data_IF_938639513065
#
_entry.id   IF_938639513065
#
_cell.length_a   1.000
_cell.length_b   1.000
_cell.length_c   1.000
_cell.angle_alpha   90.00
_cell.angle_beta   90.00
_cell.angle_gamma   90.00
#
_symmetry.space_group_name_H-M   'P 1'
#
loop_
_entity.id
_entity.type
_entity.pdbx_description
1 polymer ?
#
# COMPACT_ATOMS: atom_id res chain seq x y z
N UNK A 1 33.00 -1.93 18.28
CA UNK A 1 31.73 -1.35 17.38
C UNK A 1 30.79 -3.06 17.83
N UNK A 2 29.58 -2.60 18.69
CA UNK A 2 29.03 -3.54 18.62
C UNK A 2 28.02 -3.99 17.47
N UNK A 3 28.11 -5.41 17.51
CA UNK A 3 27.08 -6.23 16.45
C UNK A 3 25.73 -5.50 15.60
N UNK A 4 25.52 -5.12 14.46
CA UNK A 4 24.68 -4.76 13.94
C UNK A 4 23.36 -5.98 14.49
N UNK A 5 22.39 -5.27 15.22
CA UNK A 5 21.15 -5.90 15.50
C UNK A 5 20.30 -5.91 14.36
N UNK A 6 20.40 -7.53 13.89
CA UNK A 6 19.41 -7.58 12.34
C UNK A 6 18.01 -7.49 13.12
N UNK A 7 17.00 -6.70 12.60
CA UNK A 7 15.45 -6.86 12.52
C UNK A 7 15.42 -8.37 13.80
N UNK A 8 14.08 -8.16 14.53
CA UNK A 8 13.99 -9.22 15.07
C UNK A 8 12.76 -10.00 14.84
N UNK A 9 11.85 -9.58 13.51
CA UNK A 9 10.93 -9.40 13.20
C UNK A 9 10.81 -9.33 11.52
N UNK A 10 10.47 -10.45 11.21
CA UNK A 10 10.69 -10.42 9.46
C UNK A 10 9.42 -10.70 8.99
N UNK A 11 8.15 -11.47 9.41
CA UNK A 11 7.68 -11.58 9.15
C UNK A 11 6.30 -12.15 10.26
N UNK A 12 4.95 -12.01 10.03
CA UNK A 12 4.34 -12.61 10.90
C UNK A 12 2.72 -13.08 10.13
N UNK A 13 2.77 -14.78 10.32
CA UNK A 13 1.45 -15.86 9.68
C UNK A 13 0.91 -16.42 10.70
N UNK A 14 -0.11 -16.79 10.45
CA UNK A 14 -1.22 -17.66 11.20
C UNK A 14 -1.36 -19.06 11.11
N UNK A 15 -1.65 -19.75 11.60
CA UNK A 15 -1.61 -21.24 11.01
C UNK A 15 -3.27 -21.60 12.03
N UNK A 16 -4.13 -22.12 11.11
CA UNK A 16 -5.22 -22.64 11.28
C UNK A 16 -5.20 -23.38 12.05
N UNK A 17 -6.13 -23.45 13.43
CA UNK A 17 -6.25 -24.35 14.51
C UNK A 17 -7.83 -24.67 15.26
N UNK A 18 -8.86 -25.47 14.97
CA UNK A 18 -9.53 -25.85 15.56
C UNK A 18 -10.44 -24.44 14.06
N UNK A 19 -11.31 -24.02 15.41
CA UNK A 19 -12.22 -22.82 15.37
C UNK A 19 -11.52 -21.66 15.21
N UNK A 20 -10.48 -21.21 15.44
CA UNK A 20 -9.28 -20.43 15.90
C UNK A 20 -7.86 -20.24 14.68
N UNK A 21 -7.12 -19.88 15.43
CA UNK A 21 -5.86 -19.69 14.69
C UNK A 21 -4.79 -19.26 15.78
N UNK A 22 -3.31 -20.05 15.35
CA UNK A 22 -1.87 -19.62 15.79
C UNK A 22 -1.22 -18.42 15.32
N UNK A 23 -1.03 -17.52 15.91
CA UNK A 23 -0.25 -16.41 15.39
C UNK A 23 1.03 -16.80 15.86
N UNK A 24 2.03 -16.41 14.91
CA UNK A 24 3.57 -16.44 14.55
C UNK A 24 4.74 -15.61 13.91
N UNK A 25 5.85 -15.74 14.70
CA UNK A 25 6.78 -14.63 13.80
C UNK A 25 7.52 -15.55 13.88
N UNK A 26 8.02 -14.89 12.24
CA UNK A 26 9.58 -15.24 11.80
C UNK A 26 10.11 -14.17 12.26
N UNK A 27 11.00 -14.62 12.39
CA UNK A 27 12.50 -13.73 13.33
C UNK A 27 14.04 -14.27 12.81
N UNK A 28 14.83 -12.87 12.34
CA UNK A 28 15.96 -13.29 11.97
C UNK A 28 17.10 -13.40 12.72
N UNK A 29 17.38 -14.79 12.74
CA UNK A 29 18.64 -15.53 13.75
C UNK A 29 19.95 -15.30 13.03
N UNK A 30 21.25 -15.82 13.27
CA UNK A 30 22.12 -15.98 13.35
C UNK A 30 22.36 -17.40 12.45
N UNK A 31 21.32 -18.14 12.65
CA UNK A 31 21.45 -19.61 12.26
C UNK A 31 20.50 -19.35 11.24
N UNK A 32 19.61 -18.60 10.45
CA UNK A 32 18.93 -18.74 9.57
C UNK A 32 17.48 -17.95 10.24
N UNK A 33 16.70 -17.81 9.50
CA UNK A 33 15.35 -17.32 9.93
C UNK A 33 14.19 -18.77 11.34
N UNK A 34 13.68 -17.92 12.24
CA UNK A 34 13.11 -19.10 13.14
C UNK A 34 12.13 -18.24 13.64
N UNK A 35 11.26 -19.66 13.41
CA UNK A 35 9.63 -19.76 13.45
C UNK A 35 9.04 -19.53 14.93
N UNK A 36 8.71 -18.71 15.53
CA UNK A 36 8.32 -18.15 17.38
C UNK A 36 6.68 -18.17 16.99
N UNK A 37 6.32 -19.08 18.23
CA UNK A 37 4.90 -18.57 18.66
C UNK A 37 4.76 -17.34 19.11
N UNK A 38 3.57 -16.76 19.04
CA UNK A 38 3.56 -15.50 19.65
C UNK A 38 1.82 -16.23 20.75
N UNK A 39 1.18 -16.72 19.71
CA UNK A 39 -0.47 -16.75 20.60
C UNK A 39 -1.01 -17.83 19.91
N UNK A 40 -2.20 -18.23 20.59
CA UNK A 40 -3.33 -18.58 20.33
C UNK A 40 -4.63 -17.91 20.24
N UNK A 41 -5.42 -18.10 19.26
CA UNK A 41 -6.70 -17.03 18.70
C UNK A 41 -8.08 -18.07 18.58
N UNK A 42 -8.51 -17.21 19.71
CA UNK A 42 -10.19 -18.56 19.33
C UNK A 42 -11.07 -17.96 17.88
N UNK A 43 -10.64 -16.77 17.17
CA UNK A 43 -11.11 -16.32 16.12
C UNK A 43 -9.71 -16.59 14.97
N UNK A 44 -10.52 -16.80 14.20
CA UNK A 44 -9.20 -17.51 13.00
C UNK A 44 -8.81 -15.74 12.32
N UNK A 45 -9.77 -14.94 11.68
CA UNK A 45 -10.33 -13.68 11.39
C UNK A 45 -9.50 -12.41 12.31
N UNK A 46 -9.63 -12.78 13.29
CA UNK A 46 -9.13 -11.68 14.23
C UNK A 46 -7.33 -12.13 14.25
N UNK A 47 -6.79 -13.26 14.30
CA UNK A 47 -5.70 -13.67 14.11
C UNK A 47 -5.12 -12.68 12.63
N UNK A 48 -5.60 -13.07 11.88
CA UNK A 48 -5.15 -12.93 10.07
C UNK A 48 -4.97 -11.47 10.65
N UNK A 49 -5.88 -11.11 10.82
CA UNK A 49 -6.34 -9.36 10.56
C UNK A 49 -4.96 -8.95 11.34
N UNK A 50 -4.63 -9.41 12.50
CA UNK A 50 -3.82 -8.68 13.50
C UNK A 50 -1.87 -9.38 12.94
N UNK A 51 -2.14 -10.13 12.27
CA UNK A 51 -0.96 -10.60 11.23
C UNK A 51 -0.54 -9.66 10.16
N UNK A 52 -1.55 -9.37 9.66
CA UNK A 52 -1.68 -8.47 8.60
C UNK A 52 -1.26 -7.40 8.28
N UNK A 53 -2.01 -6.85 9.90
CA UNK A 53 -1.51 -5.36 9.94
C UNK A 53 -0.15 -5.36 11.06
N UNK A 54 0.24 -6.38 11.68
CA UNK A 54 2.05 -6.45 12.05
C UNK A 54 3.00 -6.04 10.53
N UNK A 55 2.50 -7.45 9.85
CA UNK A 55 3.37 -7.42 8.35
C UNK A 55 3.40 -6.04 7.60
N UNK A 56 2.58 -5.31 7.84
CA UNK A 56 2.57 -3.93 7.57
C UNK A 56 3.00 -2.41 8.07
N UNK A 57 2.88 -2.89 9.33
CA UNK A 57 4.03 -2.24 10.16
C UNK A 57 5.18 -2.37 9.86
N UNK A 58 5.87 -3.77 9.83
CA UNK A 58 6.80 -3.90 9.50
C UNK A 58 7.64 -2.85 8.45
N UNK A 59 6.54 -2.95 7.57
CA UNK A 59 6.71 -2.37 6.46
C UNK A 59 6.62 -0.66 6.09
N UNK A 60 6.56 -0.56 7.43
CA UNK A 60 6.30 1.28 7.30
C UNK A 60 5.26 1.38 7.02
N UNK A 61 4.16 0.81 7.17
CA UNK A 61 2.59 1.23 6.94
C UNK A 61 1.88 2.41 7.75
N UNK A 62 1.43 3.47 7.03
CA UNK A 62 1.03 4.67 7.78
C UNK A 62 0.00 3.76 8.95
N UNK A 63 -0.06 4.51 10.06
CA UNK A 63 -1.20 4.13 11.03
C UNK A 63 -1.74 2.63 11.22
N UNK A 64 -0.59 2.05 10.58
CA UNK A 64 0.06 0.59 11.13
C UNK A 64 -0.36 0.00 12.44
N UNK A 65 0.72 0.38 13.38
CA UNK A 65 1.00 0.73 14.49
C UNK A 65 -0.26 0.80 15.77
N UNK A 66 -1.14 2.00 15.17
CA UNK A 66 -2.18 2.32 15.24
C UNK A 66 -2.83 1.25 15.69
N UNK A 67 -3.38 0.40 14.61
CA UNK A 67 -4.34 0.05 14.48
C UNK A 67 -3.80 -2.09 15.06
N UNK A 68 -2.41 -1.81 15.43
CA UNK A 68 -2.26 -3.03 15.88
C UNK A 68 -2.43 -3.04 17.45
N UNK A 69 -2.44 -1.64 18.15
CA UNK A 69 -2.45 -1.27 19.80
C UNK A 69 -4.70 -1.14 19.84
N UNK A 70 -4.97 -0.73 18.68
CA UNK A 70 -6.84 -0.98 18.49
C UNK A 70 -7.14 -2.54 18.53
N UNK A 71 -6.71 -2.89 17.53
CA UNK A 71 -6.91 -4.65 17.84
C UNK A 71 -6.58 -5.58 18.92
N UNK A 72 -5.17 -5.05 19.30
CA UNK A 72 -5.11 -5.76 20.47
C UNK A 72 -5.55 -5.53 21.68
N UNK A 73 -6.47 -4.03 22.16
CA UNK A 73 -6.85 -4.22 23.26
C UNK A 73 -7.76 -5.14 23.94
N UNK A 74 -8.83 -5.86 23.12
CA UNK A 74 -9.47 -6.77 23.29
C UNK A 74 -8.87 -8.44 23.79
N UNK A 75 -7.48 -8.25 23.55
CA UNK A 75 -7.10 -9.30 23.85
C UNK A 75 -6.71 -9.88 24.83
N UNK A 76 -6.96 -10.95 25.34
CA UNK A 76 -6.33 -11.52 26.79
C UNK A 76 -5.17 -11.37 27.10
N UNK A 77 -4.72 -11.01 28.65
CA UNK A 77 -3.80 -10.23 29.12
C UNK A 77 -2.62 -10.36 28.81
N UNK A 78 -1.68 -11.96 28.91
CA UNK A 78 -0.51 -12.21 27.99
C UNK A 78 -0.13 -12.32 26.65
N UNK A 79 -1.06 -12.30 26.01
CA UNK A 79 -1.14 -11.97 24.30
C UNK A 79 -1.56 -10.61 24.00
N UNK A 80 -2.20 -9.85 24.60
CA UNK A 80 -1.92 -8.56 24.69
C UNK A 80 -1.01 -7.92 24.89
N UNK A 81 0.36 -8.16 25.92
CA UNK A 81 1.57 -7.59 26.46
C UNK A 81 2.08 -8.33 25.63
N UNK A 82 2.54 -9.74 25.17
CA UNK A 82 3.53 -9.40 23.67
C UNK A 82 3.37 -9.17 22.42
N UNK A 83 1.72 -9.00 21.93
CA UNK A 83 1.65 -7.78 20.87
C UNK A 83 1.95 -6.75 21.38
N UNK A 84 2.08 -5.96 22.30
CA UNK A 84 2.13 -4.70 22.28
C UNK A 84 3.99 -4.39 22.46
N UNK A 85 4.68 -5.34 23.22
CA UNK A 85 5.87 -5.88 23.04
C UNK A 85 6.40 -5.67 21.64
N UNK A 86 5.61 -6.41 20.89
CA UNK A 86 6.39 -6.66 19.38
C UNK A 86 6.34 -5.12 18.80
N UNK A 87 4.90 -4.53 19.45
CA UNK A 87 4.50 -2.56 18.68
C UNK A 87 5.93 -1.62 18.61
N UNK A 88 6.26 -2.22 20.22
CA UNK A 88 6.98 -1.35 20.72
C UNK A 88 8.63 -1.63 19.68
N UNK A 89 8.85 -2.97 19.39
CA UNK A 89 10.44 -3.26 18.84
C UNK A 89 9.69 -2.79 17.31
N UNK A 90 8.75 -2.59 16.81
CA UNK A 90 8.31 -2.44 15.60
C UNK A 90 8.65 -0.67 15.07
N UNK A 91 8.47 -0.05 16.38
CA UNK A 91 8.74 1.17 16.40
C UNK A 91 9.54 1.71 16.83
N UNK A 92 10.57 1.02 17.46
CA UNK A 92 11.32 1.52 17.88
C UNK A 92 12.63 1.51 16.61
N UNK A 93 12.19 0.35 16.10
CA UNK A 93 13.03 0.11 14.54
C UNK A 93 12.58 0.55 13.86
N UNK A 94 11.70 1.66 13.30
CA UNK A 94 11.02 2.52 12.79
C UNK A 94 11.89 4.15 12.89
N UNK A 95 11.91 3.77 13.52
CA UNK A 95 12.34 5.60 15.14
C UNK A 95 13.82 6.01 13.93
N UNK A 96 15.08 4.78 13.91
CA UNK A 96 16.12 4.81 13.03
C UNK A 96 16.05 4.44 12.21
N UNK A 97 16.39 5.80 11.24
CA UNK A 97 16.67 5.81 9.14
C UNK A 97 16.73 4.67 8.68
N UNK A 98 18.33 4.90 8.89
CA UNK A 98 19.44 3.35 8.19
C UNK A 98 18.21 1.91 8.92
N UNK A 99 18.31 2.35 9.97
CA UNK A 99 17.95 0.49 10.32
C UNK A 99 16.47 0.56 10.13
N UNK A 100 15.56 1.14 10.10
CA UNK A 100 13.57 1.22 9.82
C UNK A 100 14.35 0.64 8.31
N UNK A 101 15.16 1.28 7.29
CA UNK A 101 14.96 1.22 5.75
C UNK A 101 15.31 0.13 5.44
N UNK A 102 16.41 -0.96 6.42
CA UNK A 102 16.84 -2.35 6.14
C UNK A 102 15.80 -3.09 6.31
N UNK A 103 15.37 -2.92 7.98
CA UNK A 103 13.94 -3.74 8.30
C UNK A 103 12.64 -3.75 7.52
N UNK A 104 12.31 -2.86 6.58
CA UNK A 104 11.30 -3.05 5.66
C UNK A 104 11.42 -3.30 4.39
N UNK A 105 13.15 -3.39 4.11
CA UNK A 105 13.18 -3.80 2.95
C UNK A 105 13.25 -5.09 3.21
N UNK A 106 13.58 -5.92 4.06
CA UNK A 106 13.79 -7.17 4.59
C UNK A 106 12.51 -7.84 4.53
N UNK A 107 11.29 -6.81 5.62
CA UNK A 107 10.33 -7.86 5.46
C UNK A 107 9.30 -7.52 3.72
N UNK A 108 9.51 -6.69 3.37
CA UNK A 108 9.46 -6.23 1.69
C UNK A 108 9.69 -7.75 0.96
N UNK A 109 10.71 -8.03 1.06
CA UNK A 109 11.03 -9.05 -0.15
C UNK A 109 10.69 -10.57 0.49
N UNK A 110 10.87 -10.29 1.58
CA UNK A 110 10.01 -11.74 2.74
C UNK A 110 8.52 -12.02 2.09
N UNK A 111 7.79 -10.74 2.36
CA UNK A 111 6.13 -11.22 1.79
C UNK A 111 6.06 -11.23 0.39
N UNK A 112 7.22 -10.73 -0.23
CA UNK A 112 7.03 -11.11 -1.72
C UNK A 112 7.04 -12.12 -2.32
N UNK A 113 8.36 -13.22 -1.34
CA UNK A 113 8.95 -14.44 -1.47
C UNK A 113 7.59 -15.31 -0.48
N UNK A 114 6.76 -14.74 -0.05
CA UNK A 114 5.86 -15.59 0.88
C UNK A 114 4.22 -15.24 -0.29
N UNK A 115 4.21 -14.42 -1.50
CA UNK A 115 3.31 -15.05 -2.17
C UNK A 115 2.01 -14.53 -1.66
N UNK A 116 1.91 -13.81 -0.33
CA UNK A 116 0.68 -14.00 0.56
C UNK A 116 -0.09 -13.33 -0.93
N UNK A 117 -1.55 -13.71 -1.40
CA UNK A 117 -2.45 -12.85 -2.39
C UNK A 117 -3.55 -12.83 -1.09
N UNK A 118 -3.03 -11.59 0.29
CA UNK A 118 -3.86 -11.47 0.78
C UNK A 118 -4.63 -9.85 0.55
N UNK A 119 -5.81 -9.97 -0.18
CA UNK A 119 -6.11 -8.35 -0.51
C UNK A 119 -7.17 -8.36 1.07
N UNK A 120 -6.94 -9.01 1.91
CA UNK A 120 -6.90 -8.67 3.71
C UNK A 120 -6.59 -7.74 4.16
N UNK A 121 -5.06 -7.61 2.68
CA UNK A 121 -4.39 -6.52 3.55
C UNK A 121 -4.86 -5.09 3.45
N UNK A 122 -5.87 -4.55 2.38
CA UNK A 122 -6.35 -3.17 1.71
C UNK A 122 -7.07 -3.11 3.21
N UNK A 123 -7.78 -3.84 3.81
CA UNK A 123 -8.70 -3.63 5.24
C UNK A 123 -7.42 -2.75 6.17
N UNK A 124 -6.28 -3.12 5.78
CA UNK A 124 -5.21 -2.12 6.94
C UNK A 124 -5.75 -0.22 6.94
N UNK A 125 -5.85 -0.13 5.41
CA UNK A 125 -5.81 1.13 5.02
C UNK A 125 -7.36 1.99 6.20
N UNK A 126 -7.24 2.84 6.61
CA UNK A 126 -8.18 4.19 6.93
C UNK A 126 -9.05 4.14 6.45
N UNK A 127 -10.63 2.66 6.74
CA UNK A 127 -11.59 3.54 6.14
C UNK A 127 -12.49 5.29 6.41
N UNK A 128 -11.95 5.55 7.54
CA UNK A 128 -11.97 7.11 8.21
C UNK A 128 -10.56 7.12 9.17
N UNK A 129 -10.55 8.19 9.33
CA UNK A 129 -9.92 9.25 10.64
C UNK A 129 -10.45 9.36 11.78
N UNK A 130 -11.81 9.07 11.57
CA UNK A 130 -12.61 9.49 13.02
C UNK A 130 -12.22 8.58 14.40
N UNK A 131 -12.31 9.60 15.37
CA UNK A 131 -12.07 8.51 16.71
C UNK A 131 -12.16 9.70 17.88
N UNK A 132 -11.66 10.52 17.38
CA UNK A 132 -11.53 11.48 18.39
C UNK A 132 -11.88 13.05 18.21
N UNK A 133 -12.88 13.20 17.40
CA UNK A 133 -13.77 14.25 16.44
C UNK A 133 -14.50 15.05 17.73
N UNK A 134 -14.20 16.44 18.33
CA UNK A 134 -14.60 16.70 19.22
C UNK A 134 -15.93 17.67 19.09
N UNK A 135 -16.28 17.45 17.89
CA UNK A 135 -17.57 18.15 17.22
C UNK A 135 -18.24 16.95 16.74
N UNK A 136 -18.05 15.54 16.58
CA UNK A 136 -19.66 14.78 16.63
C UNK A 136 -19.61 13.78 17.43
N UNK A 137 -17.76 13.50 18.51
CA UNK A 137 -18.09 12.47 19.34
C UNK A 137 -18.31 10.61 18.69
N UNK A 138 -18.20 10.72 17.39
CA UNK A 138 -18.25 9.35 16.70
C UNK A 138 -17.31 8.78 17.25
N UNK A 139 -17.75 7.54 17.25
CA UNK A 139 -17.40 6.00 16.76
C UNK A 139 -16.48 6.02 15.35
N UNK A 140 -15.27 5.82 15.46
CA UNK A 140 -14.67 5.25 14.21
C UNK A 140 -15.59 4.66 12.70
N UNK A 141 -16.15 3.43 13.83
CA UNK A 141 -17.38 2.78 13.25
C UNK A 141 -18.26 3.89 12.15
N UNK A 142 -18.39 4.92 12.68
CA UNK A 142 -19.66 6.28 12.38
C UNK A 142 -18.97 6.98 11.45
N UNK A 143 -17.57 7.15 10.87
CA UNK A 143 -17.14 7.61 9.89
C UNK A 143 -17.25 9.19 9.93
N UNK A 144 -17.74 9.77 10.96
CA UNK A 144 -17.76 11.28 11.45
C UNK A 144 -19.25 11.26 10.28
N UNK A 145 -19.99 10.81 10.40
CA UNK A 145 -21.11 11.03 8.96
C UNK A 145 -22.08 11.90 9.33
N UNK A 146 -22.11 11.80 11.03
CA UNK A 146 -23.20 13.45 11.74
C UNK A 146 -22.50 14.59 12.26
N UNK A 147 -20.90 14.83 11.40
CA UNK A 147 -20.28 15.70 11.73
C UNK A 147 -20.90 17.37 10.93
N UNK A 148 -21.54 17.78 11.93
CA UNK A 148 -21.97 19.07 11.33
C UNK A 148 -21.26 20.14 10.35
N UNK A 149 -19.69 20.36 10.81
CA UNK A 149 -18.50 20.74 10.19
C UNK A 149 -18.91 20.06 8.59
N UNK A 150 -17.88 18.71 9.18
CA UNK A 150 -17.87 17.89 7.47
C UNK A 150 -19.48 18.25 6.69
N UNK A 151 -20.65 18.16 7.16
CA UNK A 151 -21.63 17.75 6.28
C UNK A 151 -21.68 19.44 5.78
N UNK A 152 -21.64 20.47 6.41
CA UNK A 152 -21.43 21.94 5.53
C UNK A 152 -19.96 22.22 4.67
N UNK A 153 -19.31 21.09 4.56
CA UNK A 153 -18.46 21.28 3.74
C UNK A 153 -18.28 20.21 2.22
N UNK A 154 -18.37 21.10 0.63
CA UNK A 154 -18.67 20.19 -0.09
C UNK A 154 -18.22 19.01 -0.78
N UNK A 155 -16.90 18.37 0.11
CA UNK A 155 -16.43 17.13 0.32
C UNK A 155 -16.37 16.32 1.47
N UNK A 156 -17.57 16.83 2.63
CA UNK A 156 -17.02 16.16 3.92
C UNK A 156 -15.68 16.05 4.68
N UNK A 157 -14.98 16.95 4.51
CA UNK A 157 -13.50 17.54 5.23
C UNK A 157 -13.39 18.76 5.62
N UNK A 158 -14.25 19.37 5.88
CA UNK A 158 -14.17 20.40 6.34
C UNK A 158 -13.55 20.49 7.87
N UNK A 159 -13.77 19.06 8.78
CA UNK A 159 -13.24 19.41 10.00
C UNK A 159 -12.28 18.78 10.22
N UNK A 160 -11.22 19.86 10.87
CA UNK A 160 -9.53 19.28 11.61
C UNK A 160 -9.12 17.99 12.50
N UNK A 161 -10.51 17.80 12.72
CA UNK A 161 -10.64 16.90 13.91
C UNK A 161 -10.78 15.46 13.39
N UNK A 162 -11.79 15.46 12.10
CA UNK A 162 -11.89 14.39 11.31
C UNK A 162 -11.15 13.61 10.65
N UNK A 163 -10.01 13.94 10.58
CA UNK A 163 -8.62 13.67 10.00
C UNK A 163 -9.51 13.58 8.32
N UNK A 164 -7.76 13.63 7.40
CA UNK A 164 -8.62 13.53 5.96
C UNK A 164 -8.14 12.39 5.62
N UNK A 165 -8.97 11.43 5.68
CA UNK A 165 -8.56 9.86 4.99
C UNK A 165 -8.46 9.93 3.51
N UNK A 166 -6.96 9.79 3.46
CA UNK A 166 -6.09 9.94 2.06
C UNK A 166 -6.62 8.81 1.64
N UNK A 167 -6.16 7.42 1.19
CA UNK A 167 -6.90 6.14 0.23
C UNK A 167 -7.52 5.25 1.22
N UNK A 168 -9.02 5.02 0.90
CA UNK A 168 -9.43 4.15 1.84
C UNK A 168 -9.07 2.58 1.33
N UNK A 169 -9.52 1.51 2.19
CA UNK A 169 -9.61 0.45 1.68
C UNK A 169 -10.12 0.13 0.27
N UNK A 170 -11.00 0.27 -0.16
CA UNK A 170 -12.16 -0.11 -1.35
C UNK A 170 -11.14 0.85 -2.18
N UNK A 171 -10.58 2.21 -2.06
CA UNK A 171 -9.65 2.77 -3.31
C UNK A 171 -8.37 2.51 -3.18
N UNK A 172 -8.06 1.53 -2.52
CA UNK A 172 -6.91 1.10 -2.42
C UNK A 172 -6.76 -0.02 -3.43
N UNK A 173 -7.89 -1.12 -3.32
CA UNK A 173 -7.92 -2.26 -3.99
C UNK A 173 -8.47 -1.58 -5.41
N UNK A 174 -9.03 -0.67 -5.52
CA UNK A 174 -9.39 -0.32 -7.04
C UNK A 174 -7.93 0.11 -7.86
N UNK A 175 -6.97 0.50 -7.02
CA UNK A 175 -5.99 1.71 -7.77
C UNK A 175 -5.06 0.41 -7.96
N UNK A 176 -4.94 -0.74 -6.98
CA UNK A 176 -3.99 -1.73 -6.98
C UNK A 176 -4.76 -2.77 -8.21
N UNK A 177 -5.90 -2.32 -8.58
CA UNK A 177 -6.41 -3.57 -9.42
C UNK A 177 -5.76 -2.94 -10.84
N UNK A 178 -6.40 -1.55 -10.50
CA UNK A 178 -5.97 -0.63 -12.38
C UNK A 178 -4.36 -0.71 -12.81
N UNK A 179 -3.49 -0.75 -11.39
CA UNK A 179 -2.11 -0.79 -11.42
C UNK A 179 -1.95 -2.26 -12.13
N UNK A 180 -2.53 -3.04 -11.85
CA UNK A 180 -2.45 -4.41 -11.95
C UNK A 180 -2.20 -4.36 -13.35
N UNK A 181 -3.81 -4.04 -13.95
CA UNK A 181 -4.06 -4.08 -15.62
C UNK A 181 -3.22 -3.50 -16.35
N UNK A 182 -2.94 -1.92 -15.85
CA UNK A 182 -2.19 -1.10 -16.61
C UNK A 182 -0.35 -1.96 -16.80
N UNK A 183 -0.27 -2.55 -16.08
CA UNK A 183 1.31 -3.47 -16.17
C UNK A 183 0.72 -4.59 -16.92
N UNK A 184 -0.28 -5.17 -17.08
CA UNK A 184 -0.63 -6.72 -17.93
C UNK A 184 -0.58 -6.13 -18.98
N UNK A 185 -1.32 -5.11 -19.65
CA UNK A 185 -1.25 -4.18 -21.06
C UNK A 185 -0.01 -3.73 -21.48
N UNK A 186 0.46 -3.02 -20.62
CA UNK A 186 1.92 -2.63 -20.99
C UNK A 186 3.50 -3.90 -21.24
N UNK A 187 3.04 -4.90 -20.55
CA UNK A 187 3.58 -5.79 -20.47
C UNK A 187 3.33 -6.63 -22.11
N UNK A 188 1.87 -6.68 -22.24
CA UNK A 188 1.46 -6.95 -23.88
C UNK A 188 1.90 -6.07 -24.84
N UNK A 189 2.04 -4.91 -24.62
CA UNK A 189 2.59 -3.76 -25.76
C UNK A 189 3.87 -4.06 -26.01
N UNK A 190 4.37 -4.24 -24.78
CA UNK A 190 6.23 -4.64 -25.15
C UNK A 190 6.54 -6.22 -26.13
N UNK A 191 5.77 -6.92 -25.78
CA UNK A 191 6.24 -8.86 -26.59
C UNK A 191 5.15 -8.71 -27.84
N UNK A 192 4.10 -7.78 -27.84
CA UNK A 192 3.49 -8.22 -29.12
C UNK A 192 3.15 -6.42 -29.62
N UNK A 193 4.08 -6.68 -30.69
CA UNK A 193 4.22 -4.84 -31.31
C UNK A 193 2.43 -4.85 -32.15
N UNK A 194 1.32 -5.80 -32.00
CA UNK A 194 0.32 -5.50 -32.96
C UNK A 194 -1.05 -5.34 -31.57
N UNK A 195 -0.58 -5.34 -30.57
CA UNK A 195 -1.54 -5.18 -29.18
C UNK A 195 -1.56 -3.44 -29.25
N UNK A 196 -2.65 -2.65 -29.19
CA UNK A 196 -2.41 -1.16 -28.98
C UNK A 196 -3.76 -1.12 -28.14
N UNK A 197 -3.42 -0.92 -26.91
CA UNK A 197 -4.08 -0.26 -25.70
C UNK A 197 -3.44 0.80 -25.03
N UNK A 198 -3.88 1.83 -24.60
CA UNK A 198 -3.34 3.12 -23.72
C UNK A 198 -2.96 2.68 -22.40
N UNK A 199 -1.77 2.34 -21.94
CA UNK A 199 -1.25 1.30 -21.07
C UNK A 199 -0.36 2.67 -20.57
N UNK A 200 0.58 3.40 -21.11
CA UNK A 200 1.51 4.37 -21.24
C UNK A 200 0.76 5.60 -21.80
N UNK A 201 1.46 6.77 -21.09
CA UNK A 201 0.85 8.22 -21.52
C UNK A 201 1.20 8.41 -23.32
N UNK A 202 0.88 9.33 -23.35
CA UNK A 202 1.07 9.77 -24.81
C UNK A 202 2.51 9.95 -25.23
N UNK A 203 2.80 10.66 -24.25
CA UNK A 203 4.54 11.19 -24.20
C UNK A 203 5.59 9.76 -24.64
N UNK A 204 5.01 8.70 -23.95
CA UNK A 204 6.00 7.47 -23.71
C UNK A 204 5.48 6.43 -25.20
N UNK A 205 4.91 6.45 -25.55
CA UNK A 205 4.19 5.25 -26.62
C UNK A 205 5.53 4.89 -27.89
N UNK A 206 5.84 5.93 -28.13
CA UNK A 206 7.10 5.47 -29.43
C UNK A 206 8.33 5.03 -28.55
N UNK A 207 8.43 4.63 -27.18
CA UNK A 207 9.48 4.25 -27.03
C UNK A 207 9.88 2.50 -26.85
N UNK A 208 10.95 2.17 -26.84
CA UNK A 208 11.07 0.83 -27.24
C UNK A 208 10.77 -0.17 -26.03
N UNK A 209 10.33 -1.38 -26.75
CA UNK A 209 9.95 -2.41 -25.83
C UNK A 209 10.92 -2.72 -24.79
N UNK A 210 11.99 -2.16 -24.12
CA UNK A 210 12.61 -2.48 -23.03
C UNK A 210 12.32 -1.57 -22.12
N UNK A 211 11.69 0.18 -22.71
CA UNK A 211 11.44 0.89 -21.69
C UNK A 211 9.90 0.20 -21.08
N UNK A 212 9.03 -0.02 -22.31
CA UNK A 212 8.10 -0.16 -22.00
C UNK A 212 8.16 -1.64 -21.35
N UNK A 213 9.11 -2.24 -20.78
CA UNK A 213 8.76 -3.90 -19.69
C UNK A 213 9.07 -2.73 -18.20
N UNK A 214 10.15 -1.96 -18.25
CA UNK A 214 10.36 -0.80 -17.21
C UNK A 214 9.21 -0.20 -16.29
N UNK A 215 8.12 0.21 -17.34
CA UNK A 215 7.17 0.68 -17.28
C UNK A 215 6.17 -0.53 -16.99
N UNK A 216 6.20 -1.50 -17.32
CA UNK A 216 5.36 -2.43 -16.83
C UNK A 216 5.98 -2.83 -15.56
N UNK A 217 6.79 -2.91 -15.03
CA UNK A 217 8.01 -2.90 -13.40
C UNK A 217 7.66 -1.96 -12.41
N UNK A 218 7.46 -0.63 -13.18
CA UNK A 218 7.05 0.48 -12.49
C UNK A 218 5.47 -0.05 -11.90
N UNK A 219 4.52 0.08 -12.66
CA UNK A 219 3.12 -0.31 -12.26
C UNK A 219 3.22 -1.63 -11.32
N UNK A 220 3.80 -2.35 -11.47
CA UNK A 220 3.81 -3.60 -10.45
C UNK A 220 4.40 -3.53 -8.78
N UNK A 221 5.77 -2.39 -9.43
CA UNK A 221 6.10 -1.78 -8.09
C UNK A 221 5.47 -1.12 -7.00
N UNK A 222 4.62 -0.19 -7.90
CA UNK A 222 3.59 0.70 -7.46
C UNK A 222 2.40 -0.24 -6.99
N UNK A 223 2.07 -1.09 -7.73
CA UNK A 223 1.01 -2.34 -6.67
C UNK A 223 1.18 -2.59 -5.71
N UNK A 224 2.25 -3.12 -5.61
CA UNK A 224 3.38 -3.99 -4.41
C UNK A 224 3.20 -2.81 -3.17
N UNK A 225 3.57 -1.41 -3.59
CA UNK A 225 3.52 -0.52 -2.08
C UNK A 225 1.76 -0.80 -1.58
N UNK A 226 1.52 -0.95 -2.25
CA UNK A 226 -0.28 -1.45 -1.71
C UNK A 226 -0.54 -2.61 -1.27
N UNK A 227 -0.30 -3.18 -2.00
CA UNK A 227 -0.46 -4.66 -1.24
C UNK A 227 0.60 -4.89 0.17
N UNK A 228 1.91 -4.33 0.65
CA UNK A 228 2.65 -3.78 1.45
C UNK A 228 1.33 -2.78 2.63
N UNK A 229 0.08 -2.56 2.34
CA UNK A 229 -0.74 -1.44 3.12
C UNK A 229 -0.13 -0.03 3.24
N UNK A 230 0.78 0.21 2.02
CA UNK A 230 0.98 1.43 2.12
C UNK A 230 0.65 2.30 0.74
N UNK A 231 0.74 3.44 0.69
CA UNK A 231 0.23 4.56 -0.09
C UNK A 231 1.45 4.56 -1.25
N UNK A 232 1.01 4.42 -2.86
CA UNK A 232 2.39 4.15 -3.33
C UNK A 232 3.55 5.34 -3.61
N UNK A 233 4.73 5.55 -3.29
CA UNK A 233 5.52 6.35 -2.76
C UNK A 233 6.81 5.84 -3.96
N UNK A 234 6.43 6.69 -5.17
CA UNK A 234 7.21 6.68 -6.83
C UNK A 234 8.66 7.39 -5.65
N UNK A 235 9.70 6.36 -6.82
CA UNK A 235 11.06 6.57 -6.15
C UNK A 235 11.55 7.29 -7.61
N UNK A 236 11.36 7.66 -8.65
CA UNK A 236 11.48 8.23 -9.92
C UNK A 236 10.45 9.10 -10.83
N UNK A 237 11.02 9.34 -11.98
CA UNK A 237 10.12 10.28 -12.89
C UNK A 237 8.92 9.00 -13.63
N UNK A 238 9.44 8.17 -14.01
CA UNK A 238 8.65 6.75 -14.19
C UNK A 238 6.81 6.68 -13.31
N UNK A 239 7.67 6.49 -12.17
CA UNK A 239 6.79 6.00 -11.00
C UNK A 239 6.02 6.95 -11.16
N UNK A 240 6.31 8.37 -10.56
CA UNK A 240 5.27 9.65 -11.03
C UNK A 240 4.24 9.55 -12.22
N UNK A 241 4.87 9.45 -13.41
CA UNK A 241 4.40 10.16 -14.32
C UNK A 241 3.08 8.58 -14.66
N UNK A 242 3.60 7.04 -14.36
CA UNK A 242 2.47 6.55 -14.62
C UNK A 242 1.59 5.89 -13.55
N UNK A 243 2.14 6.59 -12.01
CA UNK A 243 0.92 6.54 -11.10
C UNK A 243 0.32 7.83 -11.59
N UNK A 244 0.21 9.14 -12.42
CA UNK A 244 -0.49 9.94 -12.47
C UNK A 244 -1.66 9.46 -13.61
N UNK A 245 -0.56 8.83 -14.32
CA UNK A 245 -1.49 8.25 -15.33
C UNK A 245 -2.56 7.11 -15.03
N UNK A 246 -1.92 6.14 -14.28
CA UNK A 246 -3.02 5.15 -13.69
C UNK A 246 -3.78 5.55 -13.28
N UNK A 247 -4.21 6.67 -12.08
CA UNK A 247 -5.36 7.52 -11.63
C UNK A 247 -6.26 7.91 -12.43
N UNK A 248 -5.63 8.87 -13.56
CA UNK A 248 -6.43 9.97 -14.61
C UNK A 248 -7.09 8.89 -15.60
N UNK A 249 -6.97 7.32 -15.61
CA UNK A 249 -7.48 6.32 -16.19
C UNK A 249 -8.52 5.31 -15.99
N UNK A 250 -8.59 5.43 -14.56
CA UNK A 250 -9.38 5.06 -13.53
C UNK A 250 -11.23 5.20 -14.42
N UNK A 251 -10.98 6.47 -14.72
CA UNK A 251 -12.42 6.51 -15.66
C UNK A 251 -12.93 5.72 -16.47
N UNK A 252 -11.93 4.99 -17.15
CA UNK A 252 -12.09 4.28 -18.59
C UNK A 252 -11.76 2.64 -17.68
N UNK A 253 -11.83 2.47 -16.38
CA UNK A 253 -11.45 1.25 -15.54
C UNK A 253 -12.63 0.63 -15.82
N UNK A 254 -12.97 -0.32 -15.78
CA UNK A 254 -14.34 -1.22 -15.41
C UNK A 254 -14.30 -1.31 -13.91
N UNK A 255 -14.35 0.05 -13.25
CA UNK A 255 -14.79 -0.38 -11.66
C UNK A 255 -16.18 -1.30 -11.67
N UNK A 256 -16.92 -1.31 -12.52
CA UNK A 256 -17.82 -2.26 -12.21
C UNK A 256 -17.72 -3.95 -11.66
N UNK A 257 -16.47 -4.53 -12.92
CA UNK A 257 -16.06 -5.54 -12.44
C UNK A 257 -14.99 -6.01 -11.27
N UNK A 258 -14.57 -4.43 -10.60
CA UNK A 258 -13.47 -4.62 -9.76
C UNK A 258 -14.41 -4.66 -8.30
N UNK A 259 -15.99 -4.11 -8.59
CA UNK A 259 -16.95 -3.92 -7.84
C UNK A 259 -17.52 -5.24 -7.37
N UNK A 260 -17.42 -6.02 -8.60
CA UNK A 260 -17.92 -7.53 -8.57
C UNK A 260 -17.34 -8.31 -7.89
N UNK A 261 -15.70 -8.15 -7.48
CA UNK A 261 -14.77 -8.97 -6.52
C UNK A 261 -15.30 -9.53 -5.61
N UNK A 262 -15.71 -10.58 -5.05
CA UNK A 262 -16.16 -10.81 -3.33
C UNK A 262 -14.74 -10.42 -2.63
N UNK A 263 -13.85 -10.30 -2.50
CA UNK A 263 -13.00 -9.27 -1.75
C UNK A 263 -13.32 -7.81 -2.02
N UNK A 264 -13.35 -7.23 -2.57
CA UNK A 264 -13.40 -5.55 -2.93
C UNK A 264 -15.21 -5.79 -1.79
N UNK A 265 -16.17 -6.58 -2.27
CA UNK A 265 -17.06 -6.77 -1.24
C UNK A 265 -16.94 -6.92 0.37
N UNK A 266 -16.09 -7.64 0.66
CA UNK A 266 -15.91 -7.60 2.42
C UNK A 266 -14.32 -6.28 2.66
N UNK A 267 -14.64 -5.31 1.82
CA UNK A 267 -13.28 -4.19 2.29
C UNK A 267 -14.76 -3.48 2.84
N UNK A 268 -14.74 -2.26 4.38
CA UNK A 268 -15.03 -1.82 4.76
C UNK A 268 -15.48 -0.46 3.62
N UNK A 269 -16.72 -0.28 3.75
CA UNK A 269 -17.10 0.97 3.00
C UNK A 269 -16.69 2.39 3.45
N UNK A 270 -16.10 3.40 2.80
CA UNK A 270 -16.34 4.77 3.46
C UNK A 270 -16.39 5.79 2.53
N UNK A 271 -17.43 7.06 2.77
CA UNK A 271 -18.26 8.00 2.08
C UNK A 271 -16.72 8.50 0.95
N UNK A 272 -15.81 8.25 1.58
CA UNK A 272 -14.68 8.80 1.19
C UNK A 272 -13.70 7.78 -0.35
N UNK A 273 -14.43 6.78 -0.39
CA UNK A 273 -14.50 5.95 -2.01
C UNK A 273 -14.36 7.06 -2.71
N UNK A 274 -13.51 6.58 -3.96
CA UNK A 274 -13.58 6.83 -5.00
C UNK A 274 -13.42 8.33 -5.60
N UNK A 275 -13.13 9.20 -4.28
CA UNK A 275 -12.76 10.19 -4.21
C UNK A 275 -11.74 10.96 -4.97
N UNK A 276 -11.37 10.05 -5.87
CA UNK A 276 -10.53 10.25 -7.08
C UNK A 276 -9.84 11.98 -7.39
N UNK A 277 -10.41 12.93 -7.84
CA UNK A 277 -10.51 14.06 -7.43
C UNK A 277 -9.61 14.81 -6.45
N UNK A 278 -9.69 14.33 -5.09
CA UNK A 278 -9.28 14.94 -4.02
C UNK A 278 -8.33 14.20 -3.92
N UNK A 279 -8.06 12.95 -3.93
CA UNK A 279 -6.57 12.41 -4.20
C UNK A 279 -5.79 12.92 -5.34
N UNK A 280 -6.23 13.07 -6.80
CA UNK A 280 -5.42 13.76 -7.41
C UNK A 280 -4.98 15.41 -6.99
N UNK A 281 -5.85 16.12 -6.63
CA UNK A 281 -5.38 17.41 -6.54
C UNK A 281 -5.62 18.54 -4.86
N UNK A 282 -5.65 17.41 -4.32
CA UNK A 282 -6.34 17.94 -2.67
C UNK A 282 -5.51 17.17 -1.37
N UNK A 283 -5.20 16.21 -2.24
CA UNK A 283 -4.71 15.13 -0.78
C UNK A 283 -3.16 15.69 -0.82
N UNK A 284 -2.48 16.01 -1.99
CA UNK A 284 -1.02 15.72 -1.58
C UNK A 284 -0.47 14.60 -1.90
N UNK A 285 -1.20 12.99 -2.32
CA UNK A 285 -0.93 11.94 -1.90
C UNK A 285 -0.47 11.76 -4.02
N UNK A 286 -1.32 12.38 -5.00
CA UNK A 286 -0.92 12.02 -6.33
C UNK A 286 -0.08 13.90 -6.53
N UNK A 287 0.57 14.42 -5.69
CA UNK A 287 1.37 16.06 -5.97
C UNK A 287 2.13 14.98 -6.91
N UNK A 288 2.12 14.89 -8.48
CA UNK A 288 2.94 14.74 -9.30
C UNK A 288 3.63 16.07 -9.10
N UNK A 289 5.06 15.77 -9.05
CA UNK A 289 6.14 16.69 -9.71
C UNK A 289 6.07 17.23 -10.78
N UNK A 290 5.49 19.31 -11.09
CA UNK A 290 5.30 19.56 -12.12
C UNK A 290 6.03 19.05 -13.85
N UNK A 291 6.89 18.08 -13.68
CA UNK A 291 7.98 17.26 -14.27
C UNK A 291 6.83 16.16 -15.06
N UNK A 292 6.87 15.66 -13.80
CA UNK A 292 5.83 14.75 -14.49
C UNK A 292 4.32 15.04 -14.93
N UNK A 293 3.68 16.20 -14.85
CA UNK A 293 2.59 16.76 -14.55
C UNK A 293 2.74 17.11 -16.09
N UNK A 294 3.76 17.35 -17.00
CA UNK A 294 4.64 18.01 -18.02
C UNK A 294 3.97 16.59 -19.29
N UNK A 295 4.34 15.67 -18.72
CA UNK A 295 3.98 13.92 -19.43
C UNK A 295 3.03 13.47 -19.65
N UNK A 296 2.19 13.96 -18.40
CA UNK A 296 1.04 13.81 -18.64
C UNK A 296 -0.32 14.07 -19.46
N UNK A 297 0.55 15.46 -19.60
CA UNK A 297 -0.23 16.77 -20.64
C UNK A 297 -0.26 16.87 -21.93
N UNK A 298 1.57 15.94 -22.24
CA UNK A 298 2.07 15.72 -23.37
C UNK A 298 1.05 15.41 -24.47
N UNK A 299 0.35 15.82 -25.83
CA UNK A 299 -0.14 15.61 -26.99
C UNK A 299 1.16 15.09 -28.15
N UNK A 300 2.09 14.60 -27.59
CA UNK A 300 3.23 13.81 -28.63
C UNK A 300 3.85 13.25 -27.70
N UNK A 301 4.04 12.11 -28.49
CA UNK A 301 5.11 11.01 -28.15
C UNK A 301 6.54 11.92 -28.09
N UNK A 302 7.77 11.92 -27.45
CA UNK A 302 9.04 11.61 -27.55
C UNK A 302 9.66 10.81 -27.64
N UNK A 303 10.71 10.89 -28.19
CA UNK A 303 11.65 10.02 -28.19
C UNK A 303 12.84 9.79 -26.99
N UNK A 304 13.69 8.54 -26.58
CA UNK A 304 14.69 8.56 -25.74
C UNK A 304 14.65 9.31 -24.17
N UNK A 305 13.94 8.73 -23.57
CA UNK A 305 13.10 9.18 -22.11
C UNK A 305 13.82 8.86 -20.94
N UNK A 306 14.38 7.40 -21.88
CA UNK A 306 15.50 6.31 -20.19
C UNK A 306 15.85 7.30 -19.63
N UNK A 307 16.79 8.11 -19.59
CA UNK A 307 17.83 8.21 -18.52
C UNK A 307 16.93 9.32 -17.78
N UNK A 308 16.23 10.09 -18.46
CA UNK A 308 15.34 10.81 -17.48
C UNK A 308 14.43 9.90 -16.48
N UNK A 309 13.77 9.24 -17.38
CA UNK A 309 12.58 8.42 -16.66
C UNK A 309 12.57 8.05 -15.69
N UNK A 310 14.05 7.18 -15.64
CA UNK A 310 14.03 5.88 -14.39
C UNK A 310 15.23 6.29 -13.84
N UNK A 311 15.88 7.38 -13.76
CA UNK A 311 16.74 7.94 -12.79
C UNK A 311 16.28 8.17 -11.33
N UNK A 312 16.53 7.53 -10.26
CA UNK A 312 16.26 7.68 -8.73
C UNK A 312 16.13 8.78 -8.48
N UNK A 313 15.26 9.47 -7.95
CA UNK A 313 15.12 10.81 -7.24
C UNK A 313 16.20 10.65 -6.26
N UNK A 314 16.94 12.10 -5.92
CA UNK A 314 17.75 12.78 -4.70
C UNK A 314 17.14 12.01 -3.52
N UNK A 315 17.92 11.32 -2.73
CA UNK A 315 17.67 11.10 -1.38
C UNK A 315 16.57 9.97 -1.48
N UNK A 316 16.10 9.63 -2.40
CA UNK A 316 14.93 7.86 -2.76
C UNK A 316 15.90 7.25 -2.77
N UNK A 317 15.45 5.83 -1.97
CA UNK A 317 16.10 4.97 -2.59
C UNK A 317 15.56 3.70 -3.77
N UNK A 318 16.34 3.69 -4.14
CA UNK A 318 16.18 3.06 -5.88
C UNK A 318 14.85 1.77 -5.57
N UNK A 319 14.31 1.55 -6.76
CA UNK A 319 13.50 -0.19 -6.36
C UNK A 319 14.70 -0.83 -6.68
N UNK A 320 14.51 -2.51 -6.13
CA UNK A 320 15.27 -3.48 -6.59
C UNK A 320 15.03 -3.71 -7.60
N UNK A 321 16.67 -3.92 -8.78
CA UNK A 321 16.72 -4.34 -10.33
C UNK A 321 16.90 -5.89 -10.07
N UNK A 322 16.61 -6.54 -8.88
CA UNK A 322 16.83 -8.48 -8.82
C UNK A 322 15.95 -8.83 -9.49
N UNK A 323 14.34 -7.87 -9.70
CA UNK A 323 12.80 -8.67 -10.22
C UNK A 323 13.09 -8.79 -11.23
N UNK A 324 12.73 -10.04 -11.72
CA UNK A 324 12.65 -10.28 -13.66
C UNK A 324 11.33 -9.60 -14.25
N UNK A 325 11.15 -9.56 -15.27
CA UNK A 325 10.20 -9.04 -15.91
C UNK A 325 9.46 -9.98 -15.96
N UNK A 326 8.38 -10.14 -16.09
CA UNK A 326 6.57 -11.03 -16.34
C UNK A 326 6.97 -11.57 -17.41
N UNK A 327 6.64 -12.82 -17.66
CA UNK A 327 6.45 -13.41 -19.07
C UNK A 327 4.82 -13.59 -19.39
#
# INVERSE_FOLDING_TARGET
MPARSAPSHLFFLTQPKGNGAILFSLRGALRGPELSKIGTFDDRDESQLLALTLNAALQGGTGALAKVHRCSASLPGPLRRAITDIAEEIEDANGDAPRAQAARRTARAVTESLGQRNAAVFSLFSATDCGSCRNCGCTVDEDCAKCAVCDSSPRGRGCGDCGGVGVTPRTAFVLHRQLKDLAGKTYLAAYDPDFWEDSVPVSAEAQSNWFLLHCARAYDDLAADLLAGGIPEPRCLAESVLFGHAVSSIGGFSIESVCADEVYQTLPASRFDYDWEFLANESGLLDVSDRAHDFLEADVAEDDLWDEWFKPYTDVEPRSTTHRFRC
#
